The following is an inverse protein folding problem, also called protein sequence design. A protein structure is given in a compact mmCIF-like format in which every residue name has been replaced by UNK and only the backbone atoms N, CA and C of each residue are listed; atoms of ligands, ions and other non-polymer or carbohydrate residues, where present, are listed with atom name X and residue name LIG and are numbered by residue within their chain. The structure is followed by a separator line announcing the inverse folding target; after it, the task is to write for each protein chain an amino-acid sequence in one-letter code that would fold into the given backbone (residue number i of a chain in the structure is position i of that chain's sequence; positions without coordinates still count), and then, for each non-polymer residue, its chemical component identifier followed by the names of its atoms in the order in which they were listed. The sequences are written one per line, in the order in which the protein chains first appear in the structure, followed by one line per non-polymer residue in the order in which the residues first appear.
data_IF_883567690904
#
_entry.id   IF_883567690904
#
_cell.length_a   1.000
_cell.length_b   1.000
_cell.length_c   1.000
_cell.angle_alpha   90.00
_cell.angle_beta   90.00
_cell.angle_gamma   90.00
#
_symmetry.space_group_name_H-M   'P 1'
#
loop_
_entity.id
_entity.type
_entity.pdbx_description
1 polymer ?
#
# COMPACT_ATOMS: atom_id res chain seq x y z
N UNK A 1 -4.55 -10.64 1.03
CA UNK A 1 -3.41 -9.84 -0.04
C UNK A 1 -2.40 -10.47 -0.10
N UNK A 2 -2.15 -11.50 0.95
CA UNK A 2 -0.63 -11.93 1.14
C UNK A 2 -0.15 -12.64 0.00
N UNK A 3 -0.12 -13.40 -0.68
CA UNK A 3 0.50 -13.87 -1.56
C UNK A 3 0.93 -13.03 -3.13
N UNK A 4 0.45 -11.35 -3.41
CA UNK A 4 0.70 -10.95 -4.28
C UNK A 4 2.42 -10.17 -3.99
N UNK A 5 2.46 -10.00 -2.89
CA UNK A 5 4.00 -9.37 -2.64
C UNK A 5 4.55 -10.81 -2.92
N UNK A 6 4.87 -12.00 -2.39
CA UNK A 6 5.43 -13.04 -2.99
C UNK A 6 5.70 -12.94 -4.67
N UNK A 7 4.18 -13.10 -5.05
CA UNK A 7 4.74 -12.48 -6.81
C UNK A 7 5.24 -11.85 -7.21
N UNK A 8 5.34 -10.45 -6.40
CA UNK A 8 6.29 -9.34 -6.59
C UNK A 8 7.53 -9.60 -7.02
N UNK A 9 7.73 -9.93 -5.44
CA UNK A 9 9.37 -10.56 -4.76
C UNK A 9 10.08 -11.75 -6.12
N UNK A 10 9.52 -12.82 -6.17
CA UNK A 10 9.56 -13.46 -7.58
C UNK A 10 9.74 -13.36 -8.31
N UNK A 11 8.91 -12.52 -9.28
CA UNK A 11 9.21 -11.88 -10.37
C UNK A 11 10.52 -10.70 -10.77
N UNK A 12 10.45 -9.89 -9.49
CA UNK A 12 12.01 -9.22 -9.44
C UNK A 12 13.28 -9.91 -9.49
N UNK A 13 13.22 -10.84 -8.41
CA UNK A 13 14.57 -12.07 -8.53
C UNK A 13 14.97 -12.54 -9.96
N UNK A 14 13.96 -12.85 -10.74
CA UNK A 14 14.02 -13.72 -11.87
C UNK A 14 14.44 -12.07 -12.50
N UNK A 15 14.39 -11.16 -12.63
CA UNK A 15 14.68 -10.24 -13.82
C UNK A 15 13.66 -9.69 -14.56
N UNK A 16 12.34 -9.40 -13.43
CA UNK A 16 11.27 -8.76 -13.94
C UNK A 16 11.00 -7.53 -13.52
N UNK A 17 9.44 -7.36 -13.20
CA UNK A 17 9.35 -6.16 -12.74
C UNK A 17 8.13 -5.93 -12.00
N UNK A 18 7.91 -4.99 -11.25
CA UNK A 18 6.40 -4.55 -10.09
C UNK A 18 5.44 -5.01 -10.95
N UNK A 19 5.42 -4.23 -12.32
CA UNK A 19 4.03 -4.33 -13.22
C UNK A 19 3.94 -5.63 -14.05
N UNK A 20 4.73 -6.26 -14.46
CA UNK A 20 4.55 -7.72 -14.82
C UNK A 20 4.02 -8.64 -13.79
N UNK A 21 4.66 -8.58 -13.25
CA UNK A 21 4.11 -9.75 -11.83
C UNK A 21 2.68 -9.29 -11.44
N UNK A 22 2.19 -8.11 -11.18
CA UNK A 22 0.84 -7.57 -11.04
C UNK A 22 0.02 -7.77 -12.31
N UNK A 23 0.01 -7.75 -13.69
CA UNK A 23 -0.10 -8.59 -14.89
C UNK A 23 -0.72 -9.83 -14.86
N UNK A 24 0.06 -10.60 -13.72
CA UNK A 24 -0.85 -12.22 -13.28
C UNK A 24 -1.48 -12.02 -12.43
N UNK A 25 -2.06 -10.85 -11.55
CA UNK A 25 -2.82 -11.06 -10.68
C UNK A 25 -4.27 -10.34 -11.27
N UNK A 26 -5.15 -10.61 -10.23
CA UNK A 26 -6.41 -9.72 -10.12
C UNK A 26 -7.12 -9.26 -8.54
N UNK A 27 -8.24 -8.93 -8.50
CA UNK A 27 -8.81 -8.68 -7.35
C UNK A 27 -9.15 -9.80 -6.83
N UNK A 28 -9.05 -9.71 -5.34
CA UNK A 28 -9.67 -10.98 -4.72
C UNK A 28 -11.55 -11.49 -4.60
N UNK A 29 -11.76 -12.92 -4.50
CA UNK A 29 -13.11 -13.23 -5.69
C UNK A 29 -14.07 -13.42 -4.44
N UNK A 30 -14.14 -13.09 -3.32
CA UNK A 30 -14.89 -12.19 -2.43
C UNK A 30 -16.50 -11.80 -2.43
N UNK A 31 -17.01 -12.10 -3.65
CA UNK A 31 -18.19 -11.26 -3.64
C UNK A 31 -19.12 -11.61 -2.20
N UNK A 32 -19.83 -10.58 -2.53
CA UNK A 32 -20.01 -9.51 -3.20
C UNK A 32 -19.19 -8.11 -3.36
N UNK A 33 -18.12 -8.18 -2.37
CA UNK A 33 -16.89 -6.88 -2.56
C UNK A 33 -16.31 -6.99 -3.23
N UNK A 34 -15.71 -8.20 -3.81
CA UNK A 34 -14.84 -8.26 -5.05
C UNK A 34 -13.03 -7.31 -4.46
N UNK A 35 -12.59 -7.46 -3.01
CA UNK A 35 -12.18 -6.81 -2.31
C UNK A 35 -10.95 -6.40 -3.08
N UNK A 36 -10.51 -5.16 -3.96
CA UNK A 36 -9.54 -4.60 -4.53
C UNK A 36 -8.09 -5.31 -3.46
N UNK A 37 -7.10 -5.31 -4.52
CA UNK A 37 -5.71 -5.62 -4.05
C UNK A 37 -5.04 -4.28 -4.60
N UNK A 38 -4.17 -3.81 -3.21
CA UNK A 38 -3.38 -3.01 -3.34
C UNK A 38 -1.93 -3.63 -3.09
N UNK A 39 -1.12 -2.63 -3.72
CA UNK A 39 0.49 -2.93 -3.29
C UNK A 39 1.24 -2.08 -3.70
N UNK A 40 2.59 -2.01 -2.80
CA UNK A 40 3.54 -0.57 -3.17
C UNK A 40 4.80 -1.59 -2.96
N UNK A 41 5.60 -0.85 -4.26
CA UNK A 41 7.27 -0.87 -3.87
C UNK A 41 7.96 0.45 -3.85
N UNK A 42 9.25 0.28 -3.13
CA UNK A 42 10.17 1.82 -3.08
C UNK A 42 11.09 0.87 -3.44
N UNK A 43 11.87 1.99 -4.33
CA UNK A 43 13.02 2.30 -5.30
C UNK A 43 14.05 2.74 -4.61
N UNK A 44 14.93 2.25 -4.56
CA UNK A 44 16.28 3.45 -3.74
C UNK A 44 17.29 3.68 -4.71
N UNK A 45 17.72 3.16 -6.12
CA UNK A 45 18.10 3.04 -7.18
C UNK A 45 19.21 4.49 -7.73
N UNK A 46 20.73 4.34 -7.12
CA UNK A 46 21.12 5.42 -7.46
C UNK A 46 21.02 6.79 -5.99
N UNK A 47 20.87 6.56 -5.14
CA UNK A 47 20.32 7.39 -4.30
C UNK A 47 19.04 8.31 -4.24
N UNK A 48 18.30 7.66 -5.08
CA UNK A 48 17.25 8.65 -5.42
C UNK A 48 15.85 7.62 -5.29
N UNK A 49 14.86 8.35 -4.83
CA UNK A 49 13.79 7.33 -3.94
C UNK A 49 12.31 7.61 -5.12
N UNK A 50 12.12 6.57 -5.48
CA UNK A 50 11.00 6.81 -6.80
C UNK A 50 10.21 5.16 -5.59
N UNK A 51 8.65 5.09 -6.00
CA UNK A 51 8.03 4.28 -5.33
C UNK A 51 7.04 4.04 -6.43
N UNK A 52 6.39 2.90 -6.51
CA UNK A 52 5.11 2.14 -7.22
C UNK A 52 4.04 1.79 -6.14
N UNK A 53 2.90 2.28 -6.93
CA UNK A 53 1.86 1.89 -5.98
C UNK A 53 0.61 1.44 -7.06
N UNK A 54 0.10 0.20 -6.89
CA UNK A 54 -1.26 -0.53 -7.91
C UNK A 54 -2.06 -0.70 -7.25
N UNK A 55 -3.35 -0.63 -7.88
CA UNK A 55 -4.96 -1.00 -7.84
C UNK A 55 -5.27 -2.18 -8.38
N UNK A 56 -5.78 -3.18 -8.11
CA UNK A 56 -6.04 -4.04 -8.48
C UNK A 56 -7.80 -3.66 -8.35
N UNK A 57 -8.71 -3.89 -9.81
CA UNK A 57 -10.01 -3.88 -8.73
C UNK A 57 -10.85 -4.20 -10.28
N UNK A 58 -12.33 -5.06 -9.52
CA UNK A 58 -13.28 -4.79 -10.20
C UNK A 58 -13.38 -4.12 -11.45
N UNK A 59 -14.01 -4.53 -12.48
CA UNK A 59 -15.11 -3.32 -13.81
C UNK A 59 -15.98 -3.55 -12.97
N UNK A 60 -16.71 -2.23 -12.75
CA UNK A 60 -18.06 -1.84 -12.92
C UNK A 60 -19.26 -2.95 -13.40
N UNK A 61 -18.95 -2.57 -14.66
CA UNK A 61 -19.41 -3.52 -16.25
C UNK A 61 -19.33 -4.66 -16.24
N UNK A 62 -18.15 -5.27 -15.72
CA UNK A 62 -18.39 -6.90 -16.22
C UNK A 62 -17.02 -7.58 -15.29
N UNK A 63 -16.47 -8.89 -15.56
CA UNK A 63 -15.57 -9.61 -14.52
C UNK A 63 -14.31 -9.39 -14.66
N UNK A 64 -14.10 -8.43 -15.72
CA UNK A 64 -12.54 -7.89 -15.55
C UNK A 64 -12.11 -7.42 -14.56
N UNK A 65 -10.83 -7.41 -14.52
CA UNK A 65 -9.84 -6.39 -13.29
C UNK A 65 -9.26 -5.41 -14.34
N UNK A 66 -9.75 -4.07 -13.80
CA UNK A 66 -8.72 -3.34 -13.93
C UNK A 66 -7.48 -3.18 -13.39
N UNK A 67 -6.21 -2.70 -14.15
CA UNK A 67 -4.89 -2.32 -13.31
C UNK A 67 -4.53 -1.27 -13.08
N UNK A 68 -4.52 -0.44 -12.22
CA UNK A 68 -4.05 0.79 -12.37
C UNK A 68 -2.52 1.32 -11.51
N UNK A 69 -1.22 1.97 -12.16
CA UNK A 69 -0.08 1.91 -11.82
C UNK A 69 0.21 3.18 -11.80
N UNK A 70 0.77 3.41 -10.58
CA UNK A 70 0.68 4.94 -10.64
C UNK A 70 2.76 4.80 -9.80
N UNK A 71 3.55 5.58 -10.60
CA UNK A 71 5.04 5.81 -10.61
C UNK A 71 5.34 7.39 -10.08
N UNK A 72 5.54 7.41 -8.75
CA UNK A 72 5.91 8.88 -7.97
C UNK A 72 7.73 8.94 -8.27
N UNK A 73 8.76 10.00 -8.58
CA UNK A 73 9.69 10.21 -8.13
C UNK A 73 9.76 11.88 -8.00
N UNK A 74 10.86 12.31 -7.49
CA UNK A 74 11.56 13.49 -6.64
C UNK A 74 10.13 13.86 -5.49
N UNK A 75 9.56 12.93 -4.87
CA UNK A 75 8.52 13.60 -4.16
C UNK A 75 9.10 14.30 -3.40
N UNK A 76 8.57 15.76 -2.74
CA UNK A 76 9.17 16.62 -1.94
C UNK A 76 8.84 16.17 -0.38
N UNK A 77 9.79 16.64 0.28
CA UNK A 77 9.95 16.17 1.72
C UNK A 77 8.60 16.92 2.59
N UNK A 78 7.61 15.77 3.46
CA UNK A 78 6.74 15.97 3.79
C UNK A 78 5.26 16.11 3.14
N UNK A 79 5.55 15.41 2.22
CA UNK A 79 4.66 14.92 0.58
C UNK A 79 4.39 13.35 0.89
N UNK A 80 3.65 12.71 0.98
CA UNK A 80 3.09 11.14 0.85
C UNK A 80 1.92 11.06 0.18
N UNK A 81 2.40 9.54 -0.17
CA UNK A 81 0.48 9.28 -1.31
C UNK A 81 -0.19 8.17 -0.69
N UNK A 82 -1.41 8.25 -0.40
CA UNK A 82 -1.93 7.14 -0.35
C UNK A 82 -3.26 6.52 -1.28
N UNK A 83 -3.10 4.96 -0.83
CA UNK A 83 -4.56 3.79 -1.86
C UNK A 83 -4.59 3.42 -0.77
N UNK A 84 -6.11 3.12 -1.18
CA UNK A 84 -7.20 2.11 -0.04
C UNK A 84 -7.47 0.73 -0.72
N UNK A 85 -7.85 0.00 0.07
CA UNK A 85 -8.72 -1.03 -0.74
C UNK A 85 -10.09 -0.54 -0.72
N UNK A 86 -11.02 -0.14 0.12
CA UNK A 86 -12.11 0.54 -0.31
C UNK A 86 -11.99 2.15 -0.09
N UNK A 87 -13.20 2.33 -0.84
CA UNK A 87 -13.70 4.04 -1.07
C UNK A 87 -14.33 5.23 0.43
N UNK A 88 -15.06 4.01 0.94
CA UNK A 88 -16.17 4.18 1.91
C UNK A 88 -16.80 3.00 2.31
N UNK A 89 -17.94 3.56 3.01
CA UNK A 89 -18.38 2.59 3.83
C UNK A 89 -19.71 2.32 2.94
N UNK A 90 -20.20 1.09 2.81
CA UNK A 90 -21.31 0.57 2.03
C UNK A 90 -21.33 -0.30 2.39
N UNK A 91 -22.53 -1.50 1.50
CA UNK A 91 -23.28 -2.75 1.38
C UNK A 91 -23.29 -3.16 -0.11
N UNK A 92 -22.86 -3.46 -0.83
CA UNK A 92 -21.31 -3.90 -0.80
C UNK A 92 -20.64 -2.73 -0.20
N UNK A 93 -18.95 -2.97 0.28
CA UNK A 93 -18.16 -1.83 -0.07
C UNK A 93 -17.85 -1.76 -0.94
N UNK A 94 -17.42 -0.27 -1.39
CA UNK A 94 -17.02 0.60 -2.50
C UNK A 94 -15.88 0.33 -2.86
N UNK A 95 -15.07 -0.29 -3.66
CA UNK A 95 -13.85 -0.55 -3.94
C UNK A 95 -13.37 1.05 -4.29
N UNK A 96 -12.11 1.30 -3.79
CA UNK A 96 -11.39 2.33 -3.80
C UNK A 96 -11.02 2.93 -5.84
N UNK A 97 -11.69 3.86 -6.12
CA UNK A 97 -11.62 4.29 -7.33
C UNK A 97 -11.19 5.50 -8.07
N UNK A 98 -10.36 6.04 -7.43
CA UNK A 98 -8.95 7.74 -7.14
C UNK A 98 -7.88 7.72 -7.61
N UNK A 99 -7.59 8.39 -8.26
CA UNK A 99 -5.58 8.05 -8.19
C UNK A 99 -5.29 8.14 -6.83
N UNK A 100 -3.86 8.23 -5.78
CA UNK A 100 -3.33 7.77 -4.94
C UNK A 100 -3.84 9.35 -4.49
N UNK A 101 -3.68 9.44 -3.21
CA UNK A 101 -3.89 10.67 -2.76
C UNK A 101 -2.92 11.43 -1.95
N UNK A 102 -3.02 12.29 -2.57
CA UNK A 102 -1.49 13.42 -1.99
C UNK A 102 -1.63 13.84 -0.08
N UNK A 103 -1.24 13.86 0.37
CA UNK A 103 -1.64 14.05 2.13
C UNK A 103 0.23 14.75 2.78
N UNK A 104 -0.05 15.68 3.48
CA UNK A 104 0.72 16.07 4.63
C UNK A 104 1.26 14.87 5.38
N UNK A 105 2.39 15.08 5.32
CA UNK A 105 3.17 13.61 6.60
C UNK A 105 4.15 14.20 6.97
N UNK A 106 4.19 13.59 8.36
CA UNK A 106 5.24 14.09 9.77
C UNK A 106 6.44 13.77 8.93
N UNK A 107 7.45 14.54 9.87
CA UNK A 107 9.04 13.99 9.23
C UNK A 107 9.66 13.11 9.61
N UNK A 108 8.97 12.26 10.78
CA UNK A 108 9.31 10.64 11.26
C UNK A 108 8.52 9.92 11.68
N UNK A 109 9.39 8.38 11.98
CA UNK A 109 8.56 7.32 11.95
C UNK A 109 7.37 7.48 13.06
N UNK A 110 7.45 8.15 14.17
CA UNK A 110 6.80 7.71 15.33
C UNK A 110 5.55 9.02 14.96
N UNK A 111 5.98 10.66 14.36
CA UNK A 111 4.80 11.47 14.42
C UNK A 111 3.86 10.75 13.28
N UNK A 112 4.44 10.18 12.01
CA UNK A 112 3.86 9.42 11.15
C UNK A 112 2.86 8.26 11.56
N UNK A 113 3.19 7.46 12.62
CA UNK A 113 2.83 6.78 13.42
C UNK A 113 1.21 7.12 13.91
N UNK A 114 1.51 8.07 14.87
CA UNK A 114 0.15 8.29 15.89
C UNK A 114 -0.16 9.54 14.65
N UNK A 115 -0.53 9.94 13.95
CA UNK A 115 -1.45 11.07 13.31
C UNK A 115 -2.18 9.85 12.03
N UNK A 116 -1.45 9.02 11.61
CA UNK A 116 -2.13 8.15 10.76
C UNK A 116 -2.78 7.03 11.90
N UNK A 117 -2.36 6.19 13.05
CA UNK A 117 -3.15 6.03 13.88
C UNK A 117 -4.32 6.33 14.33
N UNK A 118 -4.35 7.37 14.60
CA UNK A 118 -5.56 8.24 15.07
C UNK A 118 -6.75 8.77 14.06
N UNK A 119 -6.41 9.11 12.65
CA UNK A 119 -7.08 8.83 11.69
C UNK A 119 -7.67 7.62 11.44
N UNK A 120 -7.19 6.54 11.88
CA UNK A 120 -7.64 5.17 11.46
C UNK A 120 -9.25 4.99 12.19
N UNK A 121 -10.18 4.98 11.52
CA UNK A 121 -11.47 4.34 12.54
C UNK A 121 -10.94 3.28 13.75
N UNK A 122 -11.22 4.14 15.06
CA UNK A 122 -11.57 3.19 16.03
C UNK A 122 -11.67 1.59 16.40
N UNK A 123 -12.87 1.68 15.86
CA UNK A 123 -13.29 0.54 15.66
C UNK A 123 -13.18 -0.72 14.62
N UNK A 124 -12.86 -0.51 14.19
CA UNK A 124 -11.90 -1.17 12.84
C UNK A 124 -10.23 -1.32 12.77
N UNK A 125 -9.36 0.12 12.86
CA UNK A 125 -8.35 0.22 13.07
C UNK A 125 -7.70 -1.68 14.04
N UNK A 126 -6.92 -2.24 13.53
CA UNK A 126 -6.18 -3.43 13.79
C UNK A 126 -5.08 -2.86 14.23
N UNK A 127 -4.00 -2.60 13.34
CA UNK A 127 -2.42 -2.49 13.02
C UNK A 127 -2.25 -2.26 12.22
N UNK A 128 -0.70 -0.91 12.45
CA UNK A 128 -0.21 -0.22 11.81
C UNK A 128 0.87 -0.68 12.06
N UNK A 129 1.62 -0.46 10.77
CA UNK A 129 3.30 -1.09 10.53
C UNK A 129 3.81 0.34 9.61
N UNK A 130 4.96 1.07 10.38
CA UNK A 130 5.66 1.57 9.77
C UNK A 130 7.11 1.66 9.92
N UNK A 131 7.84 2.15 8.46
CA UNK A 131 8.81 1.75 8.38
C UNK A 131 9.54 3.52 7.88
N UNK A 132 10.39 3.80 8.22
CA UNK A 132 11.60 4.69 8.21
C UNK A 132 13.07 4.00 7.44
N UNK A 133 13.22 4.97 6.50
CA UNK A 133 14.17 3.98 5.34
C UNK A 133 15.66 5.23 5.37
N UNK A 134 16.56 5.36 5.56
CA UNK A 134 17.51 5.88 4.90
C UNK A 134 18.33 5.54 3.25
N UNK A 135 17.91 6.70 2.49
CA UNK A 135 17.86 6.41 1.33
C UNK A 135 19.38 6.48 0.91
N UNK A 136 20.33 6.90 1.84
CA UNK A 136 21.87 6.74 1.40
C UNK A 136 22.44 5.12 1.56
N UNK A 137 21.71 5.02 2.56
CA UNK A 137 22.72 3.29 2.89
C UNK A 137 21.19 2.24 2.55
N UNK A 138 20.19 2.57 2.12
CA UNK A 138 19.23 1.60 2.03
C UNK A 138 18.63 1.01 3.40
N UNK A 139 18.94 1.72 4.21
CA UNK A 139 18.81 0.60 5.56
C UNK A 139 17.40 1.28 6.49
N UNK A 140 17.10 -0.19 7.11
CA UNK A 140 15.91 0.45 8.20
C UNK A 140 16.67 1.39 9.37
N UNK A 141 16.05 2.47 9.15
CA UNK A 141 16.42 3.31 10.29
C UNK A 141 15.69 3.22 12.04
N UNK A 142 14.71 3.23 11.47
CA UNK A 142 13.51 2.85 12.20
C UNK A 142 12.31 2.12 11.80
N UNK A 143 11.89 1.30 12.80
CA UNK A 143 10.81 1.05 12.80
C UNK A 143 9.66 0.99 14.05
N UNK A 144 7.95 1.33 13.64
CA UNK A 144 6.97 1.62 14.78
C UNK A 144 5.92 0.55 14.06
N UNK A 145 5.21 -0.07 15.50
CA UNK A 145 4.48 -1.33 14.95
C UNK A 145 3.33 -0.78 16.22
N UNK A 146 2.13 -0.85 15.84
CA UNK A 146 1.35 -0.28 16.60
C UNK A 146 -0.08 -1.32 16.55
N UNK A 147 -0.34 -1.87 17.84
CA UNK A 147 -1.18 -3.31 17.52
C UNK A 147 -2.48 -3.03 18.97
N UNK A 148 -3.48 -3.22 18.06
CA UNK A 148 -4.89 -2.50 18.76
C UNK A 148 -5.16 -4.20 20.40
N UNK A 149 -4.50 -4.60 20.01
CA UNK A 149 -5.03 -5.73 20.86
C UNK A 149 -3.14 -6.48 21.39
N UNK A 150 -2.54 -5.29 21.67
CA UNK A 150 -0.90 -6.04 22.22
C UNK A 150 -0.74 -7.01 21.84
N UNK A 151 0.85 -6.90 22.17
CA UNK A 151 2.03 -8.50 22.17
C UNK A 151 1.61 -9.74 22.15
N UNK A 152 0.15 -10.03 23.06
CA UNK A 152 0.32 -11.28 23.51
C UNK A 152 -0.90 -11.91 23.44
N UNK A 153 -1.29 -11.94 21.57
CA UNK A 153 -1.28 -13.39 20.81
C UNK A 153 -0.55 -13.96 19.73
N UNK A 154 0.01 -15.04 21.10
CA UNK A 154 0.81 -16.35 20.10
C UNK A 154 -0.59 -16.86 19.61
#
# INVERSE_FOLDING_TARGET
NGDQTDTICQYIENGGCFRDALLTRTYEPDAPNYTPRISGAVCTADHKMSYLMSVLRKDEESENCRRFFYKFSGVDAGVGHIIHTYGGDGDPLPSFSRAPVEIEMGLDAESVADEVWQALNEDNRVSLFVRELDLKTNQNEKTVIINRFGADAE
#
